data_IF_104787360904
#
_entry.id   IF_104787360904
#
_cell.length_a   1.000
_cell.length_b   1.000
_cell.length_c   1.000
_cell.angle_alpha   90.00
_cell.angle_beta   90.00
_cell.angle_gamma   90.00
#
_symmetry.space_group_name_H-M   'P 1'
#
loop_
_entity.id
_entity.type
_entity.pdbx_description
1 polymer ?
#
# COMPACT_ATOMS: atom_id res chain seq x y z
N UNK A 1 -30.17 -21.62 55.75
CA UNK A 1 -28.56 -22.13 55.09
C UNK A 1 -29.49 -21.90 53.01
N UNK A 2 -30.60 -22.32 52.60
CA UNK A 2 -30.75 -22.37 51.22
C UNK A 2 -31.02 -20.15 50.56
N UNK A 3 -31.18 -19.65 51.52
CA UNK A 3 -31.40 -18.42 51.53
C UNK A 3 -29.94 -17.83 50.86
N UNK A 4 -28.77 -18.29 51.94
CA UNK A 4 -27.70 -17.71 51.52
C UNK A 4 -27.08 -18.21 50.76
N UNK A 5 -27.10 -19.26 49.32
CA UNK A 5 -26.88 -20.24 48.60
C UNK A 5 -27.63 -19.90 47.52
N UNK A 6 -28.72 -19.60 47.33
CA UNK A 6 -29.38 -18.86 46.38
C UNK A 6 -28.69 -17.21 46.43
N UNK A 7 -28.55 -16.33 47.28
CA UNK A 7 -27.92 -14.99 46.86
C UNK A 7 -26.72 -15.25 46.20
N UNK A 8 -25.63 -16.38 47.04
CA UNK A 8 -24.12 -16.69 46.13
C UNK A 8 -24.46 -17.19 44.39
N UNK A 9 -25.62 -18.00 44.23
CA UNK A 9 -26.01 -18.31 42.71
C UNK A 9 -26.31 -16.93 42.44
N UNK A 10 -26.91 -15.75 42.61
CA UNK A 10 -27.64 -14.88 41.80
C UNK A 10 -26.25 -13.72 41.45
N UNK A 11 -25.26 -13.81 42.84
CA UNK A 11 -24.50 -12.74 42.48
C UNK A 11 -23.25 -13.59 41.84
N UNK A 12 -22.82 -14.56 41.47
CA UNK A 12 -22.11 -15.59 40.54
C UNK A 12 -22.58 -15.59 39.33
N UNK A 13 -23.66 -15.30 38.91
CA UNK A 13 -24.79 -15.46 37.82
C UNK A 13 -24.39 -13.88 37.10
N UNK A 14 -24.72 -12.77 38.42
CA UNK A 14 -24.58 -11.42 37.62
C UNK A 14 -23.11 -11.55 37.32
N UNK A 15 -21.93 -11.45 38.01
CA UNK A 15 -20.67 -11.47 37.54
C UNK A 15 -20.90 -12.10 35.98
N UNK A 16 -21.03 -13.46 35.73
CA UNK A 16 -21.08 -14.14 34.93
C UNK A 16 -21.72 -13.27 33.42
N UNK A 17 -22.85 -12.72 33.64
CA UNK A 17 -23.74 -11.63 32.66
C UNK A 17 -22.66 -10.64 32.26
N UNK A 18 -22.30 -9.99 32.98
CA UNK A 18 -21.61 -8.61 33.39
C UNK A 18 -19.93 -9.08 32.42
N UNK A 19 -19.48 -9.89 32.71
CA UNK A 19 -18.40 -10.89 31.87
C UNK A 19 -18.44 -10.55 30.32
N UNK A 20 -19.44 -11.37 29.80
CA UNK A 20 -20.02 -12.34 28.71
C UNK A 20 -19.90 -10.32 27.90
N UNK A 21 -20.84 -9.89 28.77
CA UNK A 21 -20.96 -8.48 28.23
C UNK A 21 -19.55 -7.49 27.86
N UNK A 22 -18.72 -7.76 29.08
CA UNK A 22 -17.39 -6.85 28.41
C UNK A 22 -16.71 -7.77 27.76
N UNK A 23 -16.74 -9.09 27.82
CA UNK A 23 -15.50 -9.73 26.11
C UNK A 23 -16.53 -9.18 24.91
N UNK A 24 -17.43 -9.11 24.52
CA UNK A 24 -18.77 -8.85 23.59
C UNK A 24 -18.28 -7.62 23.09
N UNK A 25 -17.86 -6.33 23.95
CA UNK A 25 -18.21 -5.41 23.79
C UNK A 25 -16.31 -4.78 23.31
N UNK A 26 -15.27 -5.49 24.19
CA UNK A 26 -14.12 -5.70 23.48
C UNK A 26 -14.39 -5.91 22.09
N UNK A 27 -14.48 -7.09 22.15
CA UNK A 27 -14.37 -7.53 20.34
C UNK A 27 -14.61 -6.44 19.45
N UNK A 28 -16.40 -6.10 19.44
CA UNK A 28 -16.71 -5.05 18.60
C UNK A 28 -15.82 -3.77 19.08
N UNK A 29 -15.38 -3.29 19.90
CA UNK A 29 -14.85 -2.17 20.21
C UNK A 29 -13.57 -2.45 19.28
N UNK A 30 -13.17 -3.23 18.93
CA UNK A 30 -11.41 -4.00 18.26
C UNK A 30 -12.12 -3.64 16.82
N UNK A 31 -13.23 -4.48 16.41
CA UNK A 31 -13.78 -3.80 15.34
C UNK A 31 -13.65 -2.54 14.71
N UNK A 32 -14.28 -1.51 15.53
CA UNK A 32 -14.89 -0.13 15.17
C UNK A 32 -13.20 0.44 15.21
N UNK A 33 -12.47 -0.22 16.19
CA UNK A 33 -10.84 0.54 16.00
C UNK A 33 -10.51 -0.17 14.39
N UNK A 34 -9.95 -1.03 14.29
CA UNK A 34 -9.26 -1.49 13.00
C UNK A 34 -10.21 -1.07 11.94
N UNK A 35 -11.44 -0.71 11.71
CA UNK A 35 -11.74 0.09 10.69
C UNK A 35 -11.23 1.40 10.88
N UNK A 36 -11.71 1.99 11.76
CA UNK A 36 -10.92 3.48 11.65
C UNK A 36 -9.72 3.57 11.24
N UNK A 37 -8.90 2.76 11.82
CA UNK A 37 -7.42 2.87 11.90
C UNK A 37 -7.27 2.79 9.87
N UNK A 38 -8.17 1.43 9.39
CA UNK A 38 -7.72 1.38 8.30
C UNK A 38 -8.23 2.22 6.93
N UNK A 39 -9.26 2.78 7.45
CA UNK A 39 -10.09 4.03 6.77
C UNK A 39 -9.37 5.17 7.08
N UNK A 40 -8.44 5.37 7.92
CA UNK A 40 -7.70 6.82 8.07
C UNK A 40 -6.20 6.24 7.12
N UNK A 41 -5.82 5.57 7.43
CA UNK A 41 -4.59 4.75 6.90
C UNK A 41 -4.71 5.18 5.43
N UNK A 42 -6.07 4.57 4.47
CA UNK A 42 -6.20 4.85 3.57
C UNK A 42 -6.13 6.27 2.63
N UNK A 43 -6.97 7.32 3.84
CA UNK A 43 -6.71 8.55 2.97
C UNK A 43 -4.99 9.25 3.23
N UNK A 44 -4.48 8.23 3.55
CA UNK A 44 -2.58 8.94 4.06
C UNK A 44 -2.15 8.56 2.02
N UNK A 45 -2.92 8.07 1.35
CA UNK A 45 -2.19 7.88 -0.20
C UNK A 45 -2.39 9.30 -1.00
N UNK A 46 -1.88 9.86 -1.58
CA UNK A 46 -1.30 11.01 -2.25
C UNK A 46 -2.68 11.16 -3.31
N UNK A 47 -3.30 10.66 -3.73
CA UNK A 47 -4.62 10.50 -4.57
C UNK A 47 -5.97 10.55 -3.94
N UNK A 48 -5.77 10.14 -2.58
CA UNK A 48 -7.37 10.56 -1.69
C UNK A 48 -6.88 11.59 -0.49
N UNK A 49 -5.62 12.14 -0.25
CA UNK A 49 -4.62 13.22 0.74
C UNK A 49 -5.95 14.52 0.55
N UNK A 50 -6.92 14.59 1.76
CA UNK A 50 -7.23 15.64 1.82
C UNK A 50 -7.09 16.40 3.08
N UNK A 51 -6.01 16.01 3.43
CA UNK A 51 -5.21 17.01 4.49
C UNK A 51 -5.64 16.12 5.55
N UNK A 52 -4.82 16.11 7.09
CA UNK A 52 -4.71 15.72 8.32
C UNK A 52 -6.16 15.55 8.67
N UNK A 53 -7.17 16.67 8.91
CA UNK A 53 -8.63 16.75 9.12
C UNK A 53 -9.54 15.73 7.88
N UNK A 54 -9.16 15.48 6.43
CA UNK A 54 -9.94 14.53 5.88
C UNK A 54 -9.39 13.01 6.47
N UNK A 55 -8.14 12.82 6.69
CA UNK A 55 -7.91 11.41 7.45
C UNK A 55 -8.32 11.11 8.93
N UNK A 56 -8.83 12.23 9.85
CA UNK A 56 -9.53 12.55 10.74
C UNK A 56 -10.69 12.18 10.68
N UNK A 57 -11.77 12.90 9.94
CA UNK A 57 -13.24 12.55 9.28
C UNK A 57 -13.50 11.29 8.87
N UNK A 58 -12.05 10.70 7.80
CA UNK A 58 -12.52 9.50 7.87
C UNK A 58 -12.53 8.38 8.49
N UNK A 59 -11.49 8.23 9.62
CA UNK A 59 -11.11 7.58 10.59
C UNK A 59 -12.39 7.56 11.29
N UNK A 60 -12.99 8.88 11.76
CA UNK A 60 -14.35 8.97 12.13
C UNK A 60 -14.74 8.46 12.27
N UNK A 61 -15.78 8.42 10.65
CA UNK A 61 -16.85 7.68 10.36
C UNK A 61 -16.72 6.17 10.26
N UNK A 62 -15.88 5.91 9.83
CA UNK A 62 -15.31 4.25 9.65
C UNK A 62 -15.51 3.59 11.38
N UNK A 63 -15.21 4.37 12.24
CA UNK A 63 -15.42 3.79 13.60
C UNK A 63 -16.57 3.97 14.03
N UNK A 64 -17.59 5.22 13.92
CA UNK A 64 -19.15 5.35 14.20
C UNK A 64 -20.17 4.21 13.30
N UNK A 65 -19.68 3.90 12.07
CA UNK A 65 -20.13 2.80 11.44
C UNK A 65 -20.42 1.28 11.48
N UNK A 66 -19.45 0.82 12.83
CA UNK A 66 -19.24 0.09 13.17
C UNK A 66 -19.85 -0.63 14.81
N UNK A 67 -20.74 -0.19 15.17
CA UNK A 67 -21.33 0.24 16.18
C UNK A 67 -21.24 -1.55 17.22
N UNK A 68 -21.17 -1.12 18.49
CA UNK A 68 -20.55 -1.74 19.50
C UNK A 68 -22.03 -1.60 20.75
N UNK A 69 -22.63 -2.91 21.36
CA UNK A 69 -23.49 -3.42 21.95
C UNK A 69 -24.87 -2.31 21.08
N UNK A 70 -24.92 -2.36 19.80
CA UNK A 70 -25.88 -1.74 18.94
C UNK A 70 -25.79 -0.35 19.38
N UNK A 71 -24.69 0.30 19.77
CA UNK A 71 -24.58 1.58 19.83
C UNK A 71 -23.18 2.38 18.98
N UNK A 72 -23.80 3.47 18.36
CA UNK A 72 -22.22 4.36 17.64
C UNK A 72 -21.26 4.43 19.20
N UNK A 73 -19.94 4.03 18.31
CA UNK A 73 -18.63 3.89 19.29
C UNK A 73 -18.31 5.47 19.72
N UNK A 74 -17.85 5.51 20.75
CA UNK A 74 -17.16 7.19 20.68
C UNK A 74 -15.82 6.95 20.19
N UNK A 75 -15.19 7.74 19.93
CA UNK A 75 -13.93 8.11 19.09
C UNK A 75 -13.26 9.04 20.12
N UNK A 76 -11.65 7.79 21.14
CA UNK A 76 -11.24 8.71 22.11
C UNK A 76 -9.85 9.64 21.29
N UNK A 77 -9.37 9.08 20.25
CA UNK A 77 -8.15 9.68 19.72
C UNK A 77 -7.68 9.23 18.27
N UNK A 78 -7.50 9.79 17.88
CA UNK A 78 -6.87 9.52 15.94
C UNK A 78 -5.30 10.58 15.82
N UNK A 79 -4.17 9.80 15.66
CA UNK A 79 -3.05 10.39 16.09
C UNK A 79 -2.76 10.03 14.35
N UNK A 80 -2.01 10.73 14.30
CA UNK A 80 -1.06 10.57 12.67
C UNK A 80 -0.07 9.95 13.24
N UNK A 81 1.08 9.52 12.23
CA UNK A 81 2.18 9.33 12.95
C UNK A 81 3.14 8.23 11.31
N UNK A 82 4.13 7.81 12.08
CA UNK A 82 5.24 6.82 11.16
C UNK A 82 4.82 5.09 12.25
N UNK A 83 4.83 4.38 11.16
CA UNK A 83 4.98 3.46 11.53
C UNK A 83 6.56 2.80 11.33
N UNK A 84 7.15 2.44 12.04
CA UNK A 84 7.89 1.57 11.34
C UNK A 84 8.10 0.19 11.14
N UNK A 85 8.36 -0.30 10.03
CA UNK A 85 8.34 -1.82 10.12
C UNK A 85 9.14 -2.74 10.86
N UNK A 86 10.25 -2.23 10.76
CA UNK A 86 11.68 -2.92 11.28
C UNK A 86 11.16 -3.35 13.00
N UNK A 87 10.99 -2.25 13.63
CA UNK A 87 11.16 -2.21 15.23
C UNK A 87 9.64 -2.42 15.61
N UNK A 88 8.32 -2.44 14.47
CA UNK A 88 6.97 -2.69 14.64
C UNK A 88 6.78 -1.62 16.33
N UNK A 89 6.68 -0.31 15.63
CA UNK A 89 6.32 0.91 16.47
C UNK A 89 5.61 1.73 16.05
N UNK A 90 5.07 2.35 16.80
CA UNK A 90 4.25 3.67 15.93
C UNK A 90 5.03 4.84 16.81
N UNK A 91 5.11 5.85 15.80
CA UNK A 91 5.81 7.39 16.38
C UNK A 91 4.35 8.12 16.15
N UNK A 92 4.37 8.79 17.07
CA UNK A 92 3.55 9.74 17.18
C UNK A 92 3.58 10.61 16.73
N UNK A 93 2.66 11.75 15.50
CA UNK A 93 3.25 12.84 14.16
C UNK A 93 4.80 12.62 14.24
N UNK A 94 5.39 11.30 13.96
CA UNK A 94 6.50 11.03 12.98
C UNK A 94 6.14 11.29 12.02
N UNK A 95 7.42 11.87 10.85
CA UNK A 95 7.61 11.92 9.84
C UNK A 95 8.59 10.84 9.13
N UNK A 96 7.96 10.52 8.26
CA UNK A 96 6.54 10.75 7.16
C UNK A 96 5.36 10.11 7.65
N UNK A 97 4.42 10.81 7.67
CA UNK A 97 3.55 10.27 7.93
C UNK A 97 2.99 9.10 7.19
N UNK A 98 2.92 7.76 7.57
CA UNK A 98 2.36 6.58 6.33
C UNK A 98 1.42 6.05 7.67
N UNK A 99 1.10 6.22 8.98
CA UNK A 99 0.08 5.58 9.53
C UNK A 99 -0.61 6.45 10.73
N UNK A 100 -2.14 5.68 10.86
CA UNK A 100 -2.78 6.41 11.69
C UNK A 100 -3.34 5.80 12.72
N UNK A 101 -3.31 5.90 13.87
CA UNK A 101 -3.50 5.20 15.37
C UNK A 101 -5.06 5.81 15.60
N UNK A 102 -5.95 4.63 15.70
CA UNK A 102 -7.23 4.66 16.46
C UNK A 102 -7.81 4.17 17.97
N UNK A 103 -8.08 5.08 18.75
CA UNK A 103 -8.57 4.88 19.76
C UNK A 103 -10.65 4.95 20.08
N UNK A 104 -10.91 3.92 20.27
CA UNK A 104 -12.28 3.77 19.88
C UNK A 104 -12.60 3.35 21.54
N UNK A 105 -13.81 4.18 22.12
CA UNK A 105 -14.18 4.25 23.33
C UNK A 105 -15.72 4.26 23.77
N UNK A 106 -16.16 3.04 24.64
CA UNK A 106 -17.48 2.58 25.18
C UNK A 106 -18.16 2.82 26.38
N UNK A 107 -18.77 4.07 26.96
CA UNK A 107 -19.08 4.15 28.37
C UNK A 107 -20.12 2.81 28.90
N UNK A 108 -19.60 1.18 29.50
CA UNK A 108 -20.70 1.06 29.86
C UNK A 108 -21.98 1.07 30.32
N UNK A 109 -23.40 1.09 30.38
CA UNK A 109 -24.59 1.17 30.86
C UNK A 109 -24.75 -0.22 31.36
N UNK A 110 -25.61 -0.09 32.82
CA UNK A 110 -26.84 -1.35 32.82
C UNK A 110 -26.07 -2.47 33.27
N UNK A 111 -24.28 -2.48 34.17
CA UNK A 111 -24.28 -3.57 34.11
C UNK A 111 -25.02 -3.98 36.08
N UNK A 112 -24.89 -5.13 36.16
CA UNK A 112 -25.28 -5.34 37.67
C UNK A 112 -24.53 -5.10 38.62
N UNK A 113 -23.31 -5.04 38.15
CA UNK A 113 -22.34 -4.53 39.13
C UNK A 113 -22.64 -3.29 39.34
N UNK A 114 -23.14 -2.48 38.83
CA UNK A 114 -23.44 -0.84 39.25
C UNK A 114 -25.07 -0.62 40.21
N UNK A 115 -25.52 -2.25 39.77
CA UNK A 115 -26.36 -1.69 41.46
C UNK A 115 -25.85 -2.74 42.68
N UNK A 116 -25.08 -3.01 42.26
CA UNK A 116 -24.07 -2.66 43.47
C UNK A 116 -22.88 -1.45 43.51
N UNK A 117 -23.10 -0.72 43.54
CA UNK A 117 -22.68 0.50 43.71
C UNK A 117 -21.05 0.24 42.77
N UNK A 118 -20.94 -0.29 42.12
CA UNK A 118 -19.52 -0.70 41.62
C UNK A 118 -19.64 0.53 40.14
N UNK A 119 -18.99 1.55 40.25
CA UNK A 119 -18.87 2.15 39.07
C UNK A 119 -18.77 2.19 37.27
N UNK A 120 -18.95 1.86 36.30
CA UNK A 120 -19.35 1.19 35.33
C UNK A 120 -17.73 1.34 34.53
N UNK A 121 -17.33 0.48 34.30
CA UNK A 121 -15.90 1.30 33.61
C UNK A 121 -16.23 1.65 31.91
N UNK A 122 -15.31 2.46 30.93
CA UNK A 122 -15.09 3.20 30.20
C UNK A 122 -14.35 1.77 29.69
N UNK A 123 -14.66 0.97 28.42
CA UNK A 123 -13.52 0.09 27.25
C UNK A 123 -13.24 1.22 26.76
N UNK A 124 -11.91 0.46 26.18
CA UNK A 124 -10.95 1.05 24.96
C UNK A 124 -10.43 0.06 24.17
N UNK A 125 -10.40 0.34 22.93
CA UNK A 125 -9.71 -0.37 21.66
C UNK A 125 -9.05 0.16 20.85
N UNK A 126 -7.70 -0.09 20.87
CA UNK A 126 -6.80 0.62 20.12
C UNK A 126 -6.39 -0.04 18.88
N UNK A 127 -5.89 0.30 17.55
CA UNK A 127 -5.89 -0.22 16.31
C UNK A 127 -4.89 1.02 15.31
N UNK A 128 -3.51 0.34 14.87
CA UNK A 128 -3.12 1.50 14.01
C UNK A 128 -2.95 0.95 12.70
N UNK A 129 -3.74 1.47 11.73
CA UNK A 129 -3.55 1.02 10.25
C UNK A 129 -1.98 1.90 9.93
N UNK A 130 -1.56 1.33 9.00
CA UNK A 130 -0.57 1.79 8.13
C UNK A 130 -0.51 1.36 6.44
N UNK A 131 -0.26 2.65 6.02
CA UNK A 131 -0.27 2.72 4.30
C UNK A 131 1.31 2.53 4.02
N UNK A 132 2.09 1.52 3.73
CA UNK A 132 2.97 1.45 3.09
C UNK A 132 3.02 1.05 1.09
N UNK A 133 3.72 1.99 0.51
CA UNK A 133 4.72 2.13 0.55
C UNK A 133 4.65 4.15 -0.36
N UNK A 134 4.85 4.85 0.36
CA UNK A 134 5.22 6.36 -0.34
C UNK A 134 6.52 6.23 -0.89
N UNK A 135 6.53 5.83 -2.18
CA UNK A 135 7.45 6.17 -3.03
C UNK A 135 8.26 7.44 -2.63
N UNK A 136 9.11 7.53 -1.97
CA UNK A 136 10.20 8.99 -1.42
C UNK A 136 10.82 9.45 -2.38
N UNK A 137 11.14 9.17 -3.52
CA UNK A 137 11.51 9.58 -4.70
C UNK A 137 10.54 9.71 -6.32
N UNK A 138 10.14 10.67 -6.03
CA UNK A 138 8.91 10.80 -7.29
C UNK A 138 10.29 11.87 -8.35
N UNK A 139 11.00 10.59 -9.17
CA UNK A 139 11.32 10.78 -10.30
C UNK A 139 10.20 10.72 -11.16
N UNK A 140 10.57 11.28 -12.52
CA UNK A 140 9.31 11.05 -13.40
C UNK A 140 9.33 9.25 -13.87
N UNK A 141 8.24 8.55 -13.75
CA UNK A 141 8.50 7.44 -13.97
C UNK A 141 8.64 7.21 -15.14
N UNK A 142 9.76 6.46 -15.50
CA UNK A 142 10.63 5.75 -16.71
C UNK A 142 9.73 5.67 -17.67
N UNK A 143 9.60 5.28 -18.82
CA UNK A 143 8.78 5.03 -20.11
C UNK A 143 9.34 2.97 -20.22
N UNK A 144 9.37 2.44 -19.16
CA UNK A 144 10.15 1.26 -19.18
C UNK A 144 9.36 0.72 -18.17
N UNK A 145 8.55 -0.73 -18.99
CA UNK A 145 8.06 -2.09 -18.08
C UNK A 145 9.04 -2.69 -18.78
N UNK A 146 8.60 -3.53 -16.81
CA UNK A 146 9.56 -5.24 -17.06
C UNK A 146 8.21 -5.83 -17.01
N UNK A 147 8.74 -6.74 -18.27
CA UNK A 147 7.89 -8.18 -18.37
C UNK A 147 7.46 -9.02 -17.53
N UNK A 148 6.07 -9.17 -17.02
CA UNK A 148 5.98 -9.92 -15.98
C UNK A 148 6.27 -11.65 -15.75
N UNK A 149 7.25 -12.17 -17.35
CA UNK A 149 7.77 -12.82 -17.07
C UNK A 149 8.85 -13.08 -15.93
N UNK A 150 9.64 -11.87 -16.19
CA UNK A 150 10.83 -11.75 -15.69
C UNK A 150 10.91 -11.74 -14.29
N UNK A 151 9.68 -11.15 -13.63
CA UNK A 151 9.45 -11.45 -12.33
C UNK A 151 9.13 -12.72 -11.73
N UNK A 152 7.98 -13.34 -12.82
CA UNK A 152 7.83 -14.62 -12.41
C UNK A 152 9.17 -15.86 -12.35
N UNK A 153 9.84 -15.31 -13.28
CA UNK A 153 11.34 -16.35 -13.69
C UNK A 153 12.41 -16.57 -12.05
N UNK A 154 11.79 -14.85 -11.44
CA UNK A 154 12.87 -14.46 -10.19
C UNK A 154 12.48 -15.23 -9.27
N UNK A 155 10.83 -15.37 -8.87
CA UNK A 155 10.11 -15.39 -8.10
C UNK A 155 10.14 -17.21 -7.60
N UNK A 156 9.66 -17.94 -9.11
CA UNK A 156 9.99 -18.87 -9.64
C UNK A 156 11.22 -19.62 -8.86
N UNK A 157 12.76 -19.41 -9.74
CA UNK A 157 14.05 -19.76 -8.96
C UNK A 157 13.73 -19.91 -7.41
N UNK A 158 13.42 -18.87 -6.81
CA UNK A 158 13.52 -18.91 -5.31
C UNK A 158 12.76 -19.63 -4.99
N UNK A 159 11.55 -19.97 -5.19
CA UNK A 159 10.84 -21.11 -4.63
C UNK A 159 10.71 -22.36 -5.34
N UNK A 160 11.75 -22.96 -6.27
CA UNK A 160 12.18 -24.21 -6.42
C UNK A 160 11.48 -24.24 -7.89
N UNK A 161 10.16 -23.49 -8.63
CA UNK A 161 9.57 -24.30 -9.29
C UNK A 161 10.14 -23.95 -10.70
N UNK A 162 9.82 -25.00 -11.53
CA UNK A 162 10.54 -24.73 -12.64
C UNK A 162 9.81 -23.76 -13.81
N UNK A 163 10.61 -22.99 -14.41
CA UNK A 163 10.22 -22.11 -15.08
C UNK A 163 10.23 -22.29 -17.10
N UNK A 164 8.70 -23.43 -16.70
CA UNK A 164 7.61 -23.32 -17.99
C UNK A 164 7.13 -22.46 -18.10
N UNK A 165 6.92 -22.20 -19.59
CA UNK A 165 5.93 -21.25 -20.35
C UNK A 165 4.53 -21.32 -19.13
N UNK A 166 3.88 -22.15 -18.66
CA UNK A 166 2.50 -22.05 -17.64
C UNK A 166 3.10 -21.33 -16.38
N UNK A 167 4.14 -21.61 -15.91
CA UNK A 167 4.67 -21.15 -14.58
C UNK A 167 4.90 -19.79 -14.93
N UNK A 168 5.72 -19.23 -15.86
CA UNK A 168 5.82 -18.02 -16.34
C UNK A 168 4.78 -16.90 -16.13
N UNK A 169 3.18 -17.32 -16.86
CA UNK A 169 1.97 -17.06 -17.19
C UNK A 169 1.07 -17.09 -16.33
N UNK A 170 1.38 -18.22 -15.68
CA UNK A 170 0.45 -18.16 -13.88
C UNK A 170 -0.02 -16.73 -13.67
N UNK A 171 -0.77 -16.61 -13.32
CA UNK A 171 -1.91 -15.68 -11.85
C UNK A 171 -0.70 -15.74 -10.78
N UNK A 172 -0.62 -14.14 -10.31
CA UNK A 172 0.53 -13.99 -9.14
C UNK A 172 -0.18 -14.62 -7.85
N UNK A 173 0.28 -15.30 -7.27
CA UNK A 173 -0.13 -15.97 -6.11
C UNK A 173 0.21 -14.79 -4.66
N UNK A 174 -0.75 -14.13 -4.19
CA UNK A 174 -0.22 -13.44 -3.22
C UNK A 174 0.15 -13.60 -2.34
N UNK A 175 -0.72 -15.11 -1.99
CA UNK A 175 0.23 -15.68 -0.60
C UNK A 175 1.90 -15.61 -0.64
N UNK A 176 2.09 -16.68 -1.77
CA UNK A 176 3.35 -17.22 -1.43
C UNK A 176 4.36 -16.22 -2.79
N UNK A 177 3.94 -15.77 -3.18
CA UNK A 177 4.71 -15.06 -4.14
C UNK A 177 4.96 -13.80 -3.42
N UNK A 178 4.25 -13.38 -2.53
CA UNK A 178 4.48 -12.14 -1.81
C UNK A 178 5.63 -12.98 -0.64
N UNK A 179 5.02 -13.95 -0.13
CA UNK A 179 6.25 -14.17 0.76
C UNK A 179 7.57 -14.52 0.38
N UNK A 180 7.65 -15.21 -1.03
CA UNK A 180 8.86 -14.86 -1.62
C UNK A 180 9.78 -13.97 -1.53
N UNK A 181 9.16 -12.51 -2.61
CA UNK A 181 10.05 -11.64 -2.58
C UNK A 181 9.79 -10.78 -1.26
N UNK A 182 9.29 -10.43 -0.31
CA UNK A 182 9.81 -9.95 0.88
C UNK A 182 11.25 -11.14 1.55
N UNK A 183 11.28 -12.20 0.88
CA UNK A 183 12.43 -13.19 1.94
C UNK A 183 13.19 -13.23 0.44
N UNK A 184 13.76 -12.41 -0.65
CA UNK A 184 14.76 -12.42 -1.65
C UNK A 184 15.25 -11.60 -0.78
N UNK A 185 16.89 -11.48 -1.54
CA UNK A 185 18.21 -10.46 -1.19
C UNK A 185 17.41 -9.08 -2.11
N UNK A 186 18.39 -8.05 -1.94
CA UNK A 186 18.02 -7.38 -3.25
C UNK A 186 18.62 -7.83 -4.19
N UNK A 187 19.63 -8.37 -4.40
CA UNK A 187 20.44 -8.69 -5.57
C UNK A 187 19.83 -10.09 -5.99
N UNK A 188 19.10 -10.61 -5.84
CA UNK A 188 17.84 -11.63 -6.30
C UNK A 188 16.36 -10.85 -6.92
N UNK A 189 16.11 -9.31 -6.24
CA UNK A 189 15.22 -8.65 -7.17
C UNK A 189 15.90 -7.68 -7.83
N UNK A 190 16.86 -7.57 -8.26
CA UNK A 190 17.51 -6.54 -9.18
C UNK A 190 17.24 -7.32 -11.05
N UNK A 191 16.53 -6.73 -11.85
CA UNK A 191 16.88 -6.85 -13.05
C UNK A 191 18.04 -6.12 -13.94
N UNK A 192 18.68 -6.78 -14.49
CA UNK A 192 19.60 -5.91 -15.17
C UNK A 192 18.70 -5.23 -16.27
N UNK A 193 18.68 -4.17 -17.02
CA UNK A 193 18.29 -3.37 -17.64
C UNK A 193 18.99 -3.70 -19.19
N UNK A 194 18.77 -4.60 -20.11
CA UNK A 194 19.96 -4.74 -20.91
C UNK A 194 19.59 -3.55 -22.63
N UNK A 195 20.48 -2.94 -22.66
CA UNK A 195 20.53 -1.95 -23.94
C UNK A 195 20.96 -2.49 -24.98
N UNK A 196 19.93 -3.17 -25.79
CA UNK A 196 20.16 -3.90 -27.28
C UNK A 196 21.07 -4.60 -27.13
N UNK A 197 20.25 -5.98 -27.06
CA UNK A 197 21.21 -7.69 -27.56
C UNK A 197 20.72 -8.70 -27.00
N UNK A 198 19.27 -9.09 -27.24
CA UNK A 198 19.44 -10.06 -26.07
C UNK A 198 18.00 -11.11 -27.04
N UNK A 199 18.63 -12.21 -27.80
CA UNK A 199 17.45 -13.46 -28.07
C UNK A 199 16.60 -13.46 -26.61
N UNK A 200 15.72 -13.06 -25.91
CA UNK A 200 14.75 -13.75 -25.14
C UNK A 200 14.18 -14.78 -26.11
N UNK A 201 14.30 -15.82 -25.58
CA UNK A 201 13.61 -17.10 -26.24
C UNK A 201 12.17 -17.05 -24.87
N UNK A 202 11.40 -16.48 -25.54
CA UNK A 202 10.24 -16.97 -25.33
C UNK A 202 9.49 -18.01 -25.83
N UNK A 203 9.34 -19.38 -24.80
CA UNK A 203 9.20 -20.46 -25.60
C UNK A 203 8.30 -20.42 -26.43
N UNK A 204 8.12 -20.34 -27.80
CA UNK A 204 7.57 -19.77 -28.97
C UNK A 204 7.89 -18.70 -29.71
N UNK A 205 8.52 -17.81 -29.69
CA UNK A 205 9.18 -16.42 -30.18
C UNK A 205 9.99 -16.66 -31.55
N UNK A 206 9.79 -16.78 -32.76
CA UNK A 206 10.98 -16.49 -33.51
C UNK A 206 11.78 -15.36 -34.11
N UNK A 207 13.16 -15.12 -33.32
CA UNK A 207 13.74 -14.28 -34.32
C UNK A 207 13.81 -13.15 -34.77
N UNK A 208 13.46 -12.36 -33.73
CA UNK A 208 13.18 -10.86 -33.95
C UNK A 208 13.95 -10.02 -31.95
N UNK A 209 14.94 -9.04 -32.80
CA UNK A 209 15.79 -8.30 -31.47
C UNK A 209 15.02 -7.23 -31.25
N UNK A 210 14.67 -7.43 -29.95
CA UNK A 210 13.76 -6.02 -29.16
C UNK A 210 14.65 -5.74 -28.21
N UNK A 211 14.11 -4.59 -27.36
CA UNK A 211 15.19 -3.76 -26.57
C UNK A 211 15.36 -4.74 -25.08
N UNK A 212 16.39 -5.01 -24.56
CA UNK A 212 16.78 -6.16 -24.30
C UNK A 212 16.25 -6.53 -22.21
N UNK A 213 14.85 -7.21 -22.33
CA UNK A 213 14.60 -7.21 -21.08
C UNK A 213 13.64 -6.13 -20.69
N UNK A 214 12.90 -5.33 -21.32
CA UNK A 214 12.25 -4.20 -21.02
C UNK A 214 11.32 -3.69 -22.24
N UNK A 215 9.72 -3.35 -21.91
CA UNK A 215 9.25 -3.07 -23.08
C UNK A 215 8.91 -1.41 -22.90
N UNK A 216 9.04 -0.96 -24.23
CA UNK A 216 8.91 0.53 -24.37
C UNK A 216 7.72 1.01 -24.28
N UNK A 217 6.93 1.59 -23.05
CA UNK A 217 5.52 2.15 -22.82
C UNK A 217 5.14 3.67 -23.18
N UNK A 218 4.10 3.60 -23.79
CA UNK A 218 3.56 5.29 -24.39
C UNK A 218 2.97 5.90 -22.65
N UNK A 219 3.57 7.54 -22.74
CA UNK A 219 2.58 8.05 -21.34
C UNK A 219 2.62 9.25 -22.32
N UNK A 220 1.81 9.57 -21.84
CA UNK A 220 0.66 9.52 -20.61
C UNK A 220 -0.08 8.30 -20.88
N UNK A 221 -0.92 7.79 -19.63
CA UNK A 221 -2.01 6.59 -19.67
C UNK A 221 -2.75 6.62 -20.80
N UNK A 222 -3.04 5.48 -21.25
CA UNK A 222 -3.78 5.21 -22.62
C UNK A 222 -5.51 4.90 -21.37
N UNK A 223 -5.48 4.68 -20.63
CA UNK A 223 -7.11 4.25 -19.83
C UNK A 223 -6.27 4.94 -18.42
N UNK A 224 -7.79 5.36 -17.84
CA UNK A 224 -7.68 6.48 -16.43
C UNK A 224 -8.65 5.19 -15.63
N UNK A 225 -8.34 4.18 -14.78
CA UNK A 225 -9.00 3.22 -14.49
C UNK A 225 -10.03 4.08 -12.86
N UNK A 226 -9.54 5.30 -12.52
CA UNK A 226 -10.46 6.17 -11.50
C UNK A 226 -11.37 6.98 -12.23
N UNK A 227 -11.19 7.26 -13.03
CA UNK A 227 -12.59 8.18 -14.32
C UNK A 227 -12.92 6.60 -15.22
N UNK A 228 -12.56 5.80 -15.22
CA UNK A 228 -12.63 4.61 -16.02
C UNK A 228 -13.62 5.27 -17.59
N UNK A 229 -11.56 6.18 -18.14
CA UNK A 229 -12.30 6.78 -19.38
C UNK A 229 -10.58 6.63 -20.27
N UNK A 230 -10.83 6.87 -21.22
CA UNK A 230 -9.83 7.20 -22.18
C UNK A 230 -9.29 8.98 -22.26
N UNK A 231 -8.30 9.07 -21.48
CA UNK A 231 -8.03 10.86 -21.33
C UNK A 231 -7.01 11.08 -22.62
N UNK A 232 -6.24 9.85 -23.06
CA UNK A 232 -5.50 10.04 -24.24
C UNK A 232 -5.58 9.18 -25.12
N UNK A 233 -6.94 8.78 -26.14
CA UNK A 233 -7.60 7.78 -27.22
C UNK A 233 -5.89 7.47 -27.82
N UNK A 234 -4.69 8.28 -27.81
CA UNK A 234 -3.78 8.29 -28.70
C UNK A 234 -2.51 9.03 -27.75
N UNK A 235 -2.23 8.36 -27.40
CA UNK A 235 -0.81 8.54 -25.96
C UNK A 235 0.25 8.79 -27.47
N UNK A 236 1.30 9.93 -26.80
CA UNK A 236 2.47 10.32 -27.53
C UNK A 236 3.18 9.24 -27.56
N UNK A 237 3.54 9.57 -28.94
CA UNK A 237 4.21 8.34 -29.71
C UNK A 237 5.32 8.66 -30.74
N UNK A 238 6.44 8.19 -30.28
CA UNK A 238 8.11 8.22 -31.41
C UNK A 238 8.87 8.59 -30.72
N UNK A 239 10.37 8.75 -30.75
CA UNK A 239 11.67 8.53 -31.00
C UNK A 239 11.86 9.68 -30.02
N UNK A 240 11.67 10.88 -30.53
CA UNK A 240 12.26 12.27 -29.41
C UNK A 240 11.22 12.31 -28.01
N UNK A 241 9.76 11.98 -27.90
CA UNK A 241 8.57 11.78 -26.97
C UNK A 241 8.96 11.15 -26.00
N UNK A 242 9.83 9.42 -26.23
CA UNK A 242 10.47 8.05 -25.77
C UNK A 242 11.20 8.69 -24.94
N UNK A 243 12.63 9.35 -25.75
CA UNK A 243 13.72 9.95 -25.15
C UNK A 243 13.23 11.12 -24.33
N UNK A 244 12.88 11.88 -24.04
CA UNK A 244 12.18 13.01 -23.25
C UNK A 244 11.59 12.95 -22.26
N UNK A 245 10.81 11.35 -22.09
CA UNK A 245 10.19 10.97 -21.05
C UNK A 245 11.25 10.36 -20.06
N UNK A 246 12.67 9.74 -21.19
CA UNK A 246 13.36 9.30 -20.67
C UNK A 246 14.47 10.23 -19.01
N UNK A 247 14.71 11.51 -20.25
CA UNK A 247 15.16 12.64 -19.59
C UNK A 247 14.81 13.05 -18.22
N UNK A 248 12.92 13.24 -18.27
CA UNK A 248 12.24 13.67 -16.85
C UNK A 248 12.08 15.27 -17.74
N UNK A 249 11.83 15.38 -19.09
CA UNK A 249 11.94 16.72 -19.80
C UNK A 249 10.13 16.65 -18.97
N UNK A 250 9.20 15.95 -19.01
CA UNK A 250 7.97 15.38 -18.91
C UNK A 250 7.20 14.33 -17.93
N UNK A 251 7.15 14.91 -17.00
CA UNK A 251 6.45 14.32 -15.69
C UNK A 251 4.72 13.56 -15.91
N UNK A 252 4.45 11.72 -15.90
CA UNK A 252 3.16 11.98 -16.09
C UNK A 252 2.47 10.88 -14.11
N UNK A 253 1.87 11.54 -13.68
CA UNK A 253 1.15 10.14 -12.37
C UNK A 253 1.07 9.00 -13.58
N UNK A 254 0.75 7.70 -13.12
CA UNK A 254 0.39 6.83 -13.27
C UNK A 254 0.00 6.06 -11.62
N UNK A 255 -1.77 5.73 -11.80
CA UNK A 255 -1.97 4.69 -10.64
C UNK A 255 -2.34 3.22 -11.01
N UNK A 256 -2.06 2.49 -9.83
CA UNK A 256 -3.22 1.04 -10.18
C UNK A 256 -4.25 1.19 -10.73
N UNK A 257 -4.33 0.38 -11.65
CA UNK A 257 -5.21 -0.04 -12.50
C UNK A 257 -5.57 0.77 -13.86
N UNK A 258 -4.68 1.53 -13.69
CA UNK A 258 -4.23 2.24 -15.25
C UNK A 258 -3.67 1.53 -16.68
N UNK A 259 -3.78 1.55 -17.64
CA UNK A 259 -3.51 1.05 -18.78
C UNK A 259 -2.17 1.62 -19.92
N UNK A 260 -1.67 1.74 -20.03
CA UNK A 260 -0.22 2.17 -21.11
C UNK A 260 -0.48 1.12 -22.33
N UNK A 261 0.30 2.42 -23.35
CA UNK A 261 0.34 2.08 -24.85
C UNK A 261 2.01 1.40 -24.79
N UNK A 262 2.03 0.61 -26.24
CA UNK A 262 3.49 0.01 -26.11
C UNK A 262 3.94 0.71 -27.32
N UNK A 263 5.30 0.96 -27.44
CA UNK A 263 5.95 1.97 -28.42
C UNK A 263 6.04 1.19 -29.68
N UNK A 264 5.87 1.52 -30.47
CA UNK A 264 6.15 0.59 -31.65
C UNK A 264 7.46 1.41 -32.22
N UNK A 265 8.29 0.01 -32.93
CA UNK A 265 9.93 0.51 -33.55
C UNK A 265 10.75 0.07 -32.40
N UNK A 266 12.18 0.10 -33.10
CA UNK A 266 13.21 -0.47 -32.77
C UNK A 266 13.83 0.63 -31.76
N UNK A 267 13.28 1.13 -29.82
CA UNK A 267 13.15 2.21 -29.62
C UNK A 267 14.98 2.17 -28.67
N UNK A 268 15.98 1.65 -29.55
CA UNK A 268 17.09 1.35 -29.07
C UNK A 268 18.44 2.81 -28.89
N UNK A 269 18.29 3.38 -30.47
CA UNK A 269 18.87 5.00 -30.68
C UNK A 269 18.40 5.64 -29.08
N UNK A 270 16.69 6.04 -29.33
CA UNK A 270 16.13 6.93 -28.57
C UNK A 270 16.33 6.81 -26.87
N UNK A 271 16.33 5.61 -26.27
CA UNK A 271 16.82 5.12 -25.14
C UNK A 271 18.28 4.83 -24.53
N UNK A 272 19.13 4.56 -25.80
CA UNK A 272 20.46 5.05 -25.24
C UNK A 272 20.79 6.76 -25.53
N UNK A 273 20.20 7.41 -26.12
CA UNK A 273 20.57 9.43 -25.90
C UNK A 273 19.94 9.56 -25.11
N UNK A 274 18.26 8.98 -23.96
CA UNK A 274 17.76 9.40 -23.18
C UNK A 274 18.84 8.75 -22.05
N UNK A 275 18.99 7.61 -21.95
CA UNK A 275 20.07 7.49 -21.06
C UNK A 275 21.68 7.79 -20.33
N UNK A 276 22.37 7.84 -21.52
CA UNK A 276 23.63 8.33 -21.17
C UNK A 276 23.66 10.06 -20.40
N UNK A 277 22.58 10.55 -20.85
CA UNK A 277 23.03 11.90 -20.02
C UNK A 277 23.14 11.86 -18.29
N UNK A 278 22.16 10.56 -18.03
CA UNK A 278 21.63 11.04 -16.12
C UNK A 278 21.90 9.24 -15.43
N UNK A 279 21.72 8.76 -15.54
CA UNK A 279 21.33 6.82 -15.13
C UNK A 279 22.62 6.69 -14.82
N UNK A 280 23.94 7.08 -15.21
CA UNK A 280 25.24 6.24 -15.14
C UNK A 280 26.10 7.36 -14.62
N UNK A 281 25.54 8.27 -14.18
CA UNK A 281 26.29 9.43 -13.51
C UNK A 281 26.29 9.45 -12.09
N UNK A 282 26.52 8.41 -11.16
CA UNK A 282 25.79 9.06 -9.76
C UNK A 282 27.13 10.47 -9.24
N UNK A 283 26.59 11.47 -9.96
CA UNK A 283 26.98 13.20 -9.79
C UNK A 283 25.61 13.01 -8.31
N UNK A 284 25.90 13.58 -7.04
CA UNK A 284 25.56 14.15 -6.20
C UNK A 284 25.03 15.89 -7.03
N UNK A 285 24.02 15.87 -6.68
CA UNK A 285 23.23 17.27 -6.61
C UNK A 285 24.21 18.53 -5.68
N UNK A 286 24.74 18.98 -6.39
CA UNK A 286 25.37 20.30 -6.19
C UNK A 286 24.30 21.28 -6.54
N UNK A 287 23.43 21.63 -5.44
CA UNK A 287 22.28 23.17 -5.96
C UNK A 287 23.31 24.05 -5.29
N UNK A 288 24.00 25.13 -5.90
CA UNK A 288 24.03 25.85 -5.59
C UNK A 288 24.54 27.18 -6.67
N UNK A 289 23.92 28.32 -7.04
CA UNK A 289 23.81 29.41 -7.67
C UNK A 289 25.43 29.73 -8.35
N UNK A 290 25.91 29.90 -9.58
CA UNK A 290 27.02 30.30 -9.85
C UNK A 290 26.34 32.35 -9.49
N UNK A 291 27.22 32.77 -8.75
CA UNK A 291 27.53 33.96 -8.54
C UNK A 291 28.92 34.05 -9.50
N UNK A 292 28.81 35.26 -10.59
CA UNK A 292 30.16 34.96 -11.42
C UNK A 292 31.11 36.46 -10.51
N UNK A 293 32.50 36.39 -10.52
CA UNK A 293 33.20 37.24 -10.72
C UNK A 293 34.63 37.18 -11.80
#
# INVERSE_FOLDING_TARGET
MIAVGFFFLITVGAIAIDFSRLWTLKNELQTAADAGALAGAIQLFPARYAGAQGVIDSATVYTQRNPSMGRVPGVDSIILGNWNQSTRSFTAAGTPQNAVRVVAGYNMSGMIMSAFGVPAPRMRARATGWAEAPVATTGCIKPWAIPYEHLMFAINNYRGIPNTNANLNRAFDQVNDIAALNAMSAAQRTFTLKLGSGTITQAGATNTTMPGNFQAVQLPKLWDDATQTYPTPRPQSGANVYRDNITGATCYGLSVGDSLGTETGNMVGPTLQGADPGVCKGGIVQNGPNIGD
#
